data_IF_253016879812
#
_entry.id   IF_253016879812
#
_cell.length_a   1.000
_cell.length_b   1.000
_cell.length_c   1.000
_cell.angle_alpha   90.00
_cell.angle_beta   90.00
_cell.angle_gamma   90.00
#
_symmetry.space_group_name_H-M   'P 1'
#
loop_
_entity.id
_entity.type
_entity.pdbx_description
1 polymer ?
#
# COMPACT_ATOMS: atom_id res chain seq x y z
N UNK A 1 -36.55 35.75 -57.88
CA UNK A 1 -36.55 35.68 -56.30
C UNK A 1 -36.71 34.04 -55.96
N UNK A 2 -35.75 33.50 -54.62
CA UNK A 2 -36.38 32.33 -54.22
C UNK A 2 -35.16 32.46 -53.41
N UNK A 3 -35.47 32.61 -52.11
CA UNK A 3 -34.76 32.52 -51.25
C UNK A 3 -34.95 31.11 -50.42
N UNK A 4 -33.40 30.08 -50.63
CA UNK A 4 -33.55 28.61 -49.88
C UNK A 4 -33.08 29.18 -48.23
N UNK A 5 -34.28 28.84 -47.07
CA UNK A 5 -33.85 28.86 -45.50
C UNK A 5 -33.19 27.30 -45.54
N UNK A 6 -32.17 27.73 -45.22
CA UNK A 6 -30.85 27.07 -44.18
C UNK A 6 -32.13 26.79 -42.85
N UNK A 7 -32.06 25.01 -42.55
CA UNK A 7 -32.08 24.41 -41.73
C UNK A 7 -31.39 24.02 -40.76
N UNK A 8 -30.50 24.58 -39.78
CA UNK A 8 -29.51 24.33 -38.90
C UNK A 8 -29.91 23.03 -37.81
N UNK A 9 -29.84 22.06 -38.15
CA UNK A 9 -29.90 21.52 -37.10
C UNK A 9 -28.75 21.64 -35.94
N UNK A 10 -29.43 21.95 -34.85
CA UNK A 10 -27.56 22.59 -33.98
C UNK A 10 -28.60 20.95 -33.06
N UNK A 11 -27.84 19.59 -32.83
CA UNK A 11 -27.38 19.02 -32.24
C UNK A 11 -26.70 19.43 -30.76
N UNK A 12 -27.79 19.64 -29.70
CA UNK A 12 -27.02 19.70 -28.56
C UNK A 12 -26.30 18.27 -28.37
N UNK A 13 -25.13 18.17 -28.32
CA UNK A 13 -24.66 17.21 -27.74
C UNK A 13 -24.62 17.88 -26.03
N UNK A 14 -25.25 17.31 -25.51
CA UNK A 14 -25.48 17.64 -23.91
C UNK A 14 -24.17 16.98 -23.21
N UNK A 15 -22.94 17.07 -22.79
CA UNK A 15 -21.84 16.96 -22.17
C UNK A 15 -22.47 15.81 -21.05
N UNK A 16 -22.40 14.56 -21.27
CA UNK A 16 -22.46 13.69 -20.16
C UNK A 16 -21.74 13.84 -19.04
N UNK A 17 -21.37 14.56 -18.21
CA UNK A 17 -21.10 14.71 -16.58
C UNK A 17 -20.76 13.43 -16.25
N UNK A 18 -19.40 12.96 -16.14
CA UNK A 18 -18.73 11.91 -16.01
C UNK A 18 -19.13 12.04 -14.15
N UNK A 19 -19.90 11.60 -13.92
CA UNK A 19 -20.43 11.55 -12.47
C UNK A 19 -18.71 10.80 -11.65
N UNK A 20 -18.12 11.58 -11.25
CA UNK A 20 -16.45 11.05 -10.30
C UNK A 20 -16.98 10.27 -9.70
N UNK A 21 -16.33 8.88 -9.94
CA UNK A 21 -16.70 7.89 -9.30
C UNK A 21 -15.97 7.72 -7.40
N UNK A 22 -16.50 7.81 -6.85
CA UNK A 22 -16.47 8.66 -5.40
C UNK A 22 -14.95 7.44 -4.80
N UNK A 23 -14.07 7.80 -4.22
CA UNK A 23 -12.64 7.37 -3.88
C UNK A 23 -13.38 6.15 -2.91
N UNK A 24 -12.98 5.02 -3.53
CA UNK A 24 -13.53 3.56 -3.32
C UNK A 24 -13.17 3.62 -1.80
N UNK A 25 -14.29 3.43 -0.91
CA UNK A 25 -13.44 2.15 0.89
C UNK A 25 -13.23 0.94 0.55
N UNK A 26 -12.93 0.87 1.87
CA UNK A 26 -12.14 -0.77 2.07
C UNK A 26 -13.28 -1.57 1.81
N UNK A 27 -14.87 -1.38 2.17
CA UNK A 27 -15.64 -2.25 1.58
C UNK A 27 -16.58 -2.07 0.57
N UNK A 28 -15.92 -0.73 -0.52
CA UNK A 28 -16.26 -1.17 -2.15
C UNK A 28 -15.41 -1.98 -2.73
N UNK A 29 -13.97 -2.07 -1.73
CA UNK A 29 -13.39 -3.38 -2.81
C UNK A 29 -13.53 -4.95 -2.54
N UNK A 30 -14.27 -5.10 -2.05
CA UNK A 30 -14.87 -6.21 -1.53
C UNK A 30 -15.18 -7.36 -2.25
N UNK A 31 -15.94 -7.17 -3.54
CA UNK A 31 -16.55 -7.88 -3.97
C UNK A 31 -15.60 -7.64 -5.63
N UNK A 32 -14.99 -9.27 -6.23
CA UNK A 32 -15.21 -9.07 -7.88
C UNK A 32 -16.17 -8.86 -8.85
N UNK A 33 -17.41 -9.04 -8.51
CA UNK A 33 -18.52 -8.56 -9.23
C UNK A 33 -18.98 -7.42 -8.90
N UNK A 34 -19.44 -6.25 -9.81
CA UNK A 34 -19.71 -5.17 -9.78
C UNK A 34 -18.86 -4.06 -9.59
N UNK A 35 -18.05 -4.19 -9.38
CA UNK A 35 -16.88 -2.97 -9.05
C UNK A 35 -16.11 -2.11 -10.50
N UNK A 36 -16.51 -0.62 -10.46
CA UNK A 36 -16.38 -0.15 -11.12
C UNK A 36 -14.98 0.39 -10.89
N UNK A 37 -13.78 -0.37 -10.33
CA UNK A 37 -12.38 0.60 -10.12
C UNK A 37 -11.57 -0.41 -11.08
N UNK A 38 -10.48 0.26 -11.32
CA UNK A 38 -9.96 -0.23 -12.12
C UNK A 38 -9.03 -1.57 -11.23
N UNK A 39 -8.51 -1.33 -10.57
CA UNK A 39 -7.68 -2.29 -9.32
C UNK A 39 -8.78 -3.60 -9.43
N UNK A 40 -9.61 -3.40 -8.85
CA UNK A 40 -10.68 -4.57 -8.68
C UNK A 40 -10.60 -5.52 -10.00
N UNK A 41 -10.49 -4.95 -10.95
CA UNK A 41 -11.00 -5.71 -12.01
C UNK A 41 -9.60 -6.66 -12.39
N UNK A 42 -8.06 -5.82 -12.29
CA UNK A 42 -7.11 -6.34 -12.16
C UNK A 42 -7.17 -7.43 -10.75
N UNK A 43 -6.82 -7.29 -9.69
CA UNK A 43 -7.22 -8.37 -8.82
C UNK A 43 -7.75 -9.33 -8.88
N UNK A 44 -9.05 -9.04 -9.58
CA UNK A 44 -10.13 -10.56 -9.56
C UNK A 44 -9.66 -11.02 -10.84
N UNK A 45 -9.05 -10.61 -12.01
CA UNK A 45 -8.90 -11.39 -12.64
C UNK A 45 -7.30 -12.18 -12.46
N UNK A 46 -6.66 -11.89 -12.05
CA UNK A 46 -5.41 -12.31 -11.64
C UNK A 46 -5.56 -13.24 -10.10
N UNK A 47 -5.69 -15.30 -10.47
CA UNK A 47 -6.18 -15.41 -8.73
C UNK A 47 -4.93 -15.54 -7.96
N UNK A 48 -3.39 -15.34 -8.30
CA UNK A 48 -2.64 -14.69 -7.10
C UNK A 48 -2.90 -13.51 -6.07
N UNK A 49 -3.10 -12.21 -7.13
CA UNK A 49 -3.67 -10.87 -6.96
C UNK A 49 -4.82 -11.30 -5.57
N UNK A 50 -5.67 -12.21 -6.48
CA UNK A 50 -7.09 -12.21 -5.76
C UNK A 50 -6.49 -12.99 -4.13
N UNK A 51 -6.11 -13.97 -3.99
CA UNK A 51 -5.36 -14.78 -3.00
C UNK A 51 -4.98 -13.85 -2.26
N UNK A 52 -3.91 -12.79 -2.53
CA UNK A 52 -3.27 -11.73 -2.23
C UNK A 52 -3.98 -10.89 -1.15
N UNK A 53 -4.92 -10.11 -1.80
CA UNK A 53 -5.53 -9.30 -1.94
C UNK A 53 -6.44 -10.16 -0.73
N UNK A 54 -7.09 -11.04 -0.42
CA UNK A 54 -8.28 -11.76 0.29
C UNK A 54 -7.14 -12.36 1.96
N UNK A 55 -5.59 -12.24 1.69
CA UNK A 55 -4.83 -12.20 2.84
C UNK A 55 -4.93 -10.80 3.53
N UNK A 56 -4.65 -10.03 3.37
CA UNK A 56 -4.50 -9.07 3.80
C UNK A 56 -5.21 -7.86 3.68
N UNK A 57 -6.39 -8.04 3.41
CA UNK A 57 -8.03 -7.14 3.49
C UNK A 57 -8.21 -6.94 4.53
N UNK A 58 -8.29 -7.25 5.54
CA UNK A 58 -9.23 -7.80 6.23
C UNK A 58 -8.33 -8.24 7.67
N UNK A 59 -7.43 -6.86 7.91
CA UNK A 59 -6.72 -7.84 9.63
C UNK A 59 -7.72 -8.61 10.79
N UNK A 60 -6.63 -9.56 11.37
CA UNK A 60 -7.99 -9.64 12.23
C UNK A 60 -8.19 -9.12 13.34
N UNK A 61 -9.05 -9.42 14.39
CA UNK A 61 -8.99 -8.25 15.35
C UNK A 61 -7.88 -7.90 16.21
N UNK A 62 -6.92 -8.83 16.32
CA UNK A 62 -5.06 -8.22 16.95
C UNK A 62 -4.58 -7.86 16.26
N UNK A 63 -4.73 -8.41 14.72
CA UNK A 63 -3.64 -7.12 14.10
C UNK A 63 -4.59 -5.98 13.54
N UNK A 64 -5.58 -5.71 13.86
CA UNK A 64 -6.49 -4.43 14.01
C UNK A 64 -5.90 -3.43 14.95
N UNK A 65 -6.08 -4.13 16.02
CA UNK A 65 -5.63 -3.32 17.88
C UNK A 65 -4.22 -3.10 17.56
N UNK A 66 -3.62 -3.90 17.23
CA UNK A 66 -1.92 -3.72 17.02
C UNK A 66 -1.57 -2.58 16.11
N UNK A 67 -2.26 -2.59 15.26
CA UNK A 67 -2.02 -1.43 14.31
C UNK A 67 -2.52 0.12 15.01
N UNK A 68 -3.36 -0.41 15.13
CA UNK A 68 -4.04 0.92 16.30
C UNK A 68 -2.99 2.15 17.19
N UNK A 69 -2.53 0.82 17.61
CA UNK A 69 -1.14 1.12 18.36
C UNK A 69 0.34 1.05 18.29
N UNK A 70 0.42 0.81 16.51
CA UNK A 70 1.56 0.76 16.16
C UNK A 70 2.21 2.52 16.42
N UNK A 71 2.93 2.25 15.99
CA UNK A 71 4.16 3.60 16.04
C UNK A 71 3.56 4.89 14.74
N UNK A 72 3.74 5.30 14.54
CA UNK A 72 3.36 6.40 13.19
C UNK A 72 4.40 5.68 12.12
N UNK A 73 5.18 4.93 12.25
CA UNK A 73 6.16 4.31 11.32
C UNK A 73 5.56 3.33 10.65
N UNK A 74 4.29 2.81 11.40
CA UNK A 74 3.34 1.86 10.28
C UNK A 74 2.38 2.31 9.79
N UNK A 75 2.39 2.02 8.37
CA UNK A 75 1.24 2.61 7.70
C UNK A 75 -0.16 1.92 8.36
N UNK A 76 -1.27 2.55 8.73
CA UNK A 76 -2.68 2.53 9.15
C UNK A 76 -3.18 1.53 7.72
N UNK A 77 -4.92 0.39 8.22
CA UNK A 77 -5.04 -0.47 6.82
C UNK A 77 -5.59 0.68 5.92
N UNK A 78 -6.25 1.81 6.43
CA UNK A 78 -6.77 2.61 5.00
C UNK A 78 -5.87 3.48 4.72
N UNK A 79 -5.18 3.99 5.31
CA UNK A 79 -4.26 4.34 4.49
C UNK A 79 -3.49 3.71 3.70
N UNK A 80 -3.19 2.27 4.20
CA UNK A 80 -2.50 1.47 2.79
C UNK A 80 -3.11 1.16 1.78
N UNK A 81 -4.42 1.00 2.21
CA UNK A 81 -5.32 0.69 1.03
C UNK A 81 -5.72 1.88 0.20
N UNK A 82 -5.90 2.88 0.41
CA UNK A 82 -5.83 3.77 -0.87
C UNK A 82 -4.76 4.30 -1.29
N UNK A 83 -2.98 4.18 -0.98
CA UNK A 83 -1.94 4.19 -1.66
C UNK A 83 -2.10 2.83 -2.56
N UNK A 84 -2.23 1.51 -2.31
CA UNK A 84 -2.48 0.30 -3.30
C UNK A 84 -3.57 0.99 -4.67
N UNK A 85 -4.15 1.65 -4.05
CA UNK A 85 -5.31 2.07 -5.36
C UNK A 85 -4.83 3.00 -5.97
N UNK A 86 -3.62 3.49 -5.81
CA UNK A 86 -2.85 4.31 -6.83
C UNK A 86 -2.27 3.60 -7.81
N UNK A 87 -1.92 2.21 -7.41
CA UNK A 87 -1.45 1.01 -8.61
C UNK A 87 -2.14 1.25 -9.90
N UNK A 88 -3.58 1.79 -9.79
CA UNK A 88 -4.16 1.74 -11.18
C UNK A 88 -3.55 3.17 -12.35
N UNK A 89 -2.52 3.56 -11.65
CA UNK A 89 -2.16 4.66 -12.70
C UNK A 89 -0.57 4.38 -12.92
N UNK A 90 -0.23 3.15 -12.08
CA UNK A 90 0.97 3.08 -12.69
C UNK A 90 0.77 2.79 -14.26
N UNK A 91 2.11 1.77 -14.55
CA UNK A 91 2.63 1.62 -15.94
C UNK A 91 2.33 0.18 -15.69
N UNK A 92 2.88 -0.34 -14.61
CA UNK A 92 3.33 -1.69 -14.46
C UNK A 92 2.29 -1.98 -13.01
N UNK A 93 0.86 -1.72 -13.10
CA UNK A 93 -0.13 -1.88 -12.20
C UNK A 93 0.42 -3.71 -11.87
N UNK A 94 0.39 -4.50 -12.69
CA UNK A 94 0.23 -5.95 -11.81
C UNK A 94 1.17 -5.98 -10.48
N UNK A 95 2.74 -5.71 -11.26
CA UNK A 95 3.80 -5.72 -10.47
C UNK A 95 3.40 -4.39 -9.40
N UNK A 96 3.30 -3.71 -9.32
CA UNK A 96 2.98 -2.29 -8.19
C UNK A 96 1.63 -3.08 -7.09
N UNK A 97 0.62 -4.11 -7.33
CA UNK A 97 0.20 -4.60 -7.07
C UNK A 97 0.56 -5.83 -6.02
N UNK A 98 1.01 -6.20 -6.80
CA UNK A 98 2.50 -7.74 -6.06
C UNK A 98 3.24 -6.90 -4.52
N UNK A 99 3.84 -5.99 -5.42
CA UNK A 99 4.92 -5.04 -4.01
C UNK A 99 4.02 -4.74 -3.10
N UNK A 100 2.74 -4.05 -3.42
CA UNK A 100 1.79 -3.78 -2.44
C UNK A 100 1.39 -4.52 -1.34
N UNK A 101 0.69 -5.54 -2.06
CA UNK A 101 0.67 -6.61 -1.23
C UNK A 101 1.55 -7.22 -0.22
N UNK A 102 2.56 -7.68 -1.02
CA UNK A 102 3.92 -8.16 -0.58
C UNK A 102 4.12 -7.15 0.53
N UNK A 103 4.21 -5.97 0.59
CA UNK A 103 4.52 -4.91 1.90
C UNK A 103 3.36 -5.37 2.75
N UNK A 104 2.36 -5.50 2.69
CA UNK A 104 1.31 -5.25 3.36
C UNK A 104 1.09 -6.74 4.44
N UNK A 105 1.25 -7.90 3.45
CA UNK A 105 1.66 -9.36 4.21
C UNK A 105 2.93 -9.07 5.17
N UNK A 106 4.08 -8.46 4.76
CA UNK A 106 5.09 -8.64 5.72
C UNK A 106 4.94 -7.84 7.21
N UNK A 107 3.93 -6.33 6.74
CA UNK A 107 3.50 -5.80 8.05
C UNK A 107 2.83 -6.35 9.01
N UNK A 108 1.72 -7.14 8.71
CA UNK A 108 0.51 -7.78 8.82
C UNK A 108 1.14 -9.03 9.82
N UNK A 109 1.97 -9.94 8.93
CA UNK A 109 2.90 -10.43 9.76
C UNK A 109 3.59 -10.13 10.91
N UNK A 110 4.36 -8.83 10.86
CA UNK A 110 5.28 -8.69 11.57
C UNK A 110 4.52 -7.70 12.87
N UNK A 111 3.01 -7.78 12.81
CA UNK A 111 2.80 -7.29 14.20
C UNK A 111 2.17 -8.17 15.44
N UNK A 112 2.01 -10.10 14.75
CA UNK A 112 1.93 -11.24 15.53
C UNK A 112 2.67 -11.65 15.80
N UNK A 113 3.99 -11.98 14.83
CA UNK A 113 5.22 -12.53 14.87
C UNK A 113 6.35 -11.56 15.34
N UNK A 114 7.47 -12.34 16.09
CA UNK A 114 8.55 -11.68 16.67
C UNK A 114 9.42 -12.19 15.44
N UNK A 115 10.34 -11.47 15.20
CA UNK A 115 11.44 -11.28 14.43
C UNK A 115 12.26 -12.46 14.36
N UNK A 116 12.94 -13.29 13.72
CA UNK A 116 14.16 -14.20 14.53
C UNK A 116 15.64 -13.91 13.21
N UNK A 117 16.48 -13.76 14.08
CA UNK A 117 17.02 -13.92 15.13
C UNK A 117 16.86 -11.81 15.33
N UNK A 118 15.74 -11.61 16.65
CA UNK A 118 16.53 -10.16 16.90
C UNK A 118 17.06 -9.63 17.80
N UNK A 119 18.63 -8.98 16.76
CA UNK A 119 19.08 -8.05 17.95
C UNK A 119 18.65 -6.87 18.55
N UNK A 120 19.82 -6.90 19.65
CA UNK A 120 19.90 -5.84 19.86
C UNK A 120 20.69 -4.54 19.30
N UNK A 121 20.05 -3.39 18.78
CA UNK A 121 20.19 -2.13 18.15
C UNK A 121 20.06 -0.64 18.47
N UNK A 122 20.45 0.03 17.89
CA UNK A 122 19.93 1.38 17.75
C UNK A 122 19.79 2.14 16.57
N UNK A 123 18.62 2.53 16.50
CA UNK A 123 17.95 3.52 15.55
C UNK A 123 18.04 5.15 16.09
N UNK A 124 19.00 5.77 15.54
CA UNK A 124 19.12 7.39 16.42
C UNK A 124 19.63 7.08 17.61
N UNK A 125 18.64 7.62 18.83
CA UNK A 125 18.76 7.91 20.16
C UNK A 125 18.23 6.63 20.93
N UNK A 126 17.14 6.10 19.83
CA UNK A 126 16.22 4.80 20.63
C UNK A 126 16.78 3.76 20.75
N UNK A 127 16.67 2.80 21.73
CA UNK A 127 17.14 1.14 21.80
C UNK A 127 16.36 0.36 21.05
N UNK A 128 16.51 -0.42 20.29
CA UNK A 128 15.62 -1.11 19.48
C UNK A 128 15.82 -2.75 19.73
N UNK A 129 15.06 -3.65 19.49
CA UNK A 129 15.43 -4.62 18.53
C UNK A 129 15.07 -4.95 16.93
N UNK A 130 16.16 -5.46 16.33
CA UNK A 130 16.14 -5.06 14.67
C UNK A 130 16.41 -7.06 13.81
N UNK A 131 15.03 -7.29 13.81
CA UNK A 131 14.64 -8.56 13.12
C UNK A 131 14.73 -8.28 11.99
N UNK A 132 14.68 -9.82 11.33
CA UNK A 132 14.27 -9.82 9.35
C UNK A 132 13.33 -11.05 9.61
N UNK A 133 12.41 -10.61 8.50
CA UNK A 133 11.23 -11.26 8.70
C UNK A 133 10.86 -11.33 7.11
N UNK A 134 11.22 -12.43 6.58
CA UNK A 134 10.74 -13.01 5.51
C UNK A 134 11.53 -11.54 3.86
N UNK A 135 12.46 -11.04 4.07
CA UNK A 135 13.36 -10.00 3.26
C UNK A 135 12.61 -8.65 4.14
N UNK A 136 12.21 -8.52 5.19
CA UNK A 136 11.82 -7.30 5.20
C UNK A 136 12.51 -7.41 7.10
N UNK A 137 13.35 -5.78 7.17
CA UNK A 137 13.45 -5.36 8.35
C UNK A 137 12.79 -4.76 9.47
N UNK A 138 12.66 -5.62 10.39
CA UNK A 138 11.73 -5.20 11.75
C UNK A 138 12.25 -4.82 12.94
N UNK A 139 11.76 -3.42 13.42
CA UNK A 139 12.34 -2.78 13.98
C UNK A 139 10.99 -2.77 15.42
N UNK A 140 11.99 -2.86 16.47
CA UNK A 140 10.68 -3.00 17.86
C UNK A 140 10.96 -2.17 18.78
N UNK A 141 10.33 -1.35 19.86
CA UNK A 141 11.19 -1.15 20.93
C UNK A 141 10.72 -1.76 21.78
N UNK A 142 11.01 -2.25 22.30
CA UNK A 142 10.23 -3.99 23.06
C UNK A 142 9.61 -4.58 22.70
N UNK A 143 8.17 -4.34 22.93
CA UNK A 143 7.32 -5.80 22.31
C UNK A 143 6.17 -4.77 21.52
N UNK A 144 6.86 -3.02 21.38
CA UNK A 144 6.04 -2.51 20.32
C UNK A 144 6.92 -2.45 18.82
N UNK A 145 5.84 -2.69 17.88
CA UNK A 145 5.96 -2.99 16.45
C UNK A 145 6.61 -1.11 15.91
N UNK A 146 7.62 -0.89 16.20
CA UNK A 146 8.31 0.44 15.65
C UNK A 146 8.19 0.61 13.88
N UNK A 147 8.89 -0.41 13.57
CA UNK A 147 8.92 0.15 11.80
C UNK A 147 8.80 -1.19 11.01
N UNK A 148 8.64 -1.22 9.86
CA UNK A 148 8.94 -2.68 9.16
C UNK A 148 9.49 -2.11 7.87
N UNK A 149 10.42 -2.06 7.20
CA UNK A 149 10.97 -1.73 6.25
C UNK A 149 11.20 -2.44 5.16
N UNK A 150 10.99 -2.71 3.92
CA UNK A 150 11.27 -3.66 2.70
C UNK A 150 12.50 -2.89 1.66
N UNK A 151 12.89 -3.76 1.43
CA UNK A 151 13.81 -3.00 0.29
C UNK A 151 13.29 -2.29 -1.02
N UNK A 152 13.96 -1.61 -1.43
CA UNK A 152 13.11 -0.82 -2.72
C UNK A 152 12.70 -1.85 -3.83
N UNK A 153 11.21 -1.84 -4.40
CA UNK A 153 11.19 -2.82 -5.19
C UNK A 153 11.60 -2.49 -6.63
N UNK A 154 11.04 -3.46 -7.95
CA UNK A 154 11.65 -3.12 -8.59
C UNK A 154 10.62 -2.55 -9.51
N UNK A 155 8.78 -2.65 -9.21
CA UNK A 155 7.43 -1.80 -9.78
C UNK A 155 7.73 -0.39 -9.61
N UNK A 156 6.89 0.29 -9.49
CA UNK A 156 6.44 1.72 -9.18
C UNK A 156 6.45 1.90 -7.83
N UNK A 157 5.69 0.56 -7.40
CA UNK A 157 5.26 0.72 -5.87
C UNK A 157 6.43 1.19 -4.81
N UNK A 158 6.54 2.35 -4.19
CA UNK A 158 7.36 3.01 -2.84
C UNK A 158 6.84 2.51 -1.77
N UNK A 159 7.68 1.64 -0.74
CA UNK A 159 6.93 1.29 0.43
C UNK A 159 7.33 2.04 1.24
N UNK A 160 6.09 1.74 2.13
CA UNK A 160 5.67 2.84 3.73
C UNK A 160 7.19 2.98 4.48
N UNK A 161 8.19 2.10 4.26
CA UNK A 161 9.61 2.50 5.25
C UNK A 161 9.85 1.87 4.18
N UNK A 162 11.11 2.30 3.65
CA UNK A 162 12.16 1.59 2.67
C UNK A 162 13.75 1.35 3.47
N UNK A 163 13.99 0.00 3.34
CA UNK A 163 15.92 0.11 4.10
C UNK A 163 16.93 0.07 2.96
N UNK A 164 17.81 0.94 3.20
CA UNK A 164 18.66 0.96 2.44
C UNK A 164 20.17 0.65 3.19
N UNK A 165 21.16 -0.37 3.48
CA UNK A 165 21.80 -0.93 3.37
C UNK A 165 22.79 -0.02 3.43
N UNK A 166 23.82 0.19 4.97
CA UNK A 166 24.54 1.40 4.92
C UNK A 166 25.69 0.71 5.90
N UNK A 167 26.95 -0.14 5.57
CA UNK A 167 27.98 -0.43 6.05
C UNK A 167 27.62 -1.68 7.30
N UNK A 168 27.38 -1.44 8.16
CA UNK A 168 27.28 -2.69 9.00
C UNK A 168 25.56 -2.21 10.02
N UNK A 169 24.83 -1.12 8.62
CA UNK A 169 23.41 -0.88 9.58
C UNK A 169 22.55 -0.51 8.42
N UNK A 170 21.72 0.37 8.78
CA UNK A 170 20.48 0.50 7.56
C UNK A 170 20.20 2.08 7.62
N UNK A 171 19.76 2.38 7.05
CA UNK A 171 19.21 3.61 6.36
C UNK A 171 17.69 3.68 6.36
N UNK A 172 16.92 3.59 7.19
CA UNK A 172 15.05 3.46 6.87
C UNK A 172 14.87 4.68 6.33
N UNK A 173 14.01 4.87 4.83
CA UNK A 173 13.24 6.15 5.06
C UNK A 173 12.10 5.42 4.15
N UNK A 174 11.28 7.01 5.10
CA UNK A 174 9.99 6.70 4.79
C UNK A 174 9.48 7.64 3.85
N UNK A 175 8.23 7.52 3.33
CA UNK A 175 7.63 8.03 1.87
C UNK A 175 7.83 9.61 1.52
N UNK A 176 7.59 10.21 2.64
CA UNK A 176 7.94 11.56 2.73
C UNK A 176 9.20 12.20 2.85
N UNK A 177 10.61 11.02 2.57
CA UNK A 177 11.97 11.40 1.98
C UNK A 177 12.61 11.39 4.00
N UNK A 178 11.40 11.78 4.59
CA UNK A 178 12.56 11.10 6.33
C UNK A 178 13.28 10.42 6.28
N UNK A 179 14.04 10.45 7.51
CA UNK A 179 15.02 9.07 7.64
C UNK A 179 15.30 9.25 8.54
N UNK A 180 15.85 7.86 9.44
CA UNK A 180 16.46 7.78 10.29
C UNK A 180 17.62 6.49 10.12
N UNK A 181 19.14 6.31 10.64
CA UNK A 181 19.96 5.65 10.56
C UNK A 181 20.27 4.53 11.93
N UNK A 182 20.14 3.13 11.75
CA UNK A 182 19.98 2.22 12.88
C UNK A 182 20.87 1.63 12.33
N UNK A 183 21.77 0.59 13.76
CA UNK A 183 23.13 0.01 13.73
C UNK A 183 22.39 -0.79 14.73
#
# INVERSE_FOLDING_TARGET
MMRARLCYLLLFLTPVAADAVPPPTPADLAGCEGSAFVVDRLVCADPALKAADARVRVPSADQARLLDAASDYVERQDAWFQRRNRCAFADDQPDCLRDAYAERTAVLAALVHDAAPDQSGQCGKMAVRIGTLEGATIIRDDSRLVAVALPKPRSSWRPFVTAEPRGKGWRLRWLDGAHIDCR
#
